data_IF_764146345116
#
_entry.id   IF_764146345116
#
_cell.length_a   1.000
_cell.length_b   1.000
_cell.length_c   1.000
_cell.angle_alpha   90.00
_cell.angle_beta   90.00
_cell.angle_gamma   90.00
#
_symmetry.space_group_name_H-M   'P 1'
#
loop_
_entity.id
_entity.type
_entity.pdbx_description
1 polymer ?
#
# COMPACT_ATOMS: atom_id res chain seq x y z
N UNK A 1 -0.49 23.02 2.59
CA UNK A 1 -0.36 21.55 2.51
C UNK A 1 0.53 20.87 1.85
N UNK A 2 0.50 21.10 0.57
CA UNK A 2 1.32 20.73 -0.86
C UNK A 2 2.51 21.33 -1.00
N UNK A 3 2.79 22.71 -1.03
CA UNK A 3 3.30 23.64 -0.45
C UNK A 3 4.41 23.23 0.55
N UNK A 4 4.26 22.60 1.87
CA UNK A 4 4.96 22.15 2.39
C UNK A 4 5.19 21.10 2.52
N UNK A 5 4.57 19.79 2.11
CA UNK A 5 5.21 18.86 1.11
C UNK A 5 6.17 18.75 0.30
N UNK A 6 6.49 19.40 -0.76
CA UNK A 6 7.23 19.74 -1.60
C UNK A 6 8.44 19.59 -1.55
N UNK A 7 8.89 20.19 -0.35
CA UNK A 7 10.46 20.28 0.39
C UNK A 7 10.81 18.72 0.67
N UNK A 8 9.73 17.78 1.02
CA UNK A 8 10.44 16.55 1.03
C UNK A 8 10.52 15.26 0.01
N UNK A 9 11.99 14.72 -0.28
CA UNK A 9 11.98 13.40 -1.26
C UNK A 9 10.93 12.57 -0.91
N UNK A 10 10.49 12.38 0.06
CA UNK A 10 9.07 11.46 -0.06
C UNK A 10 8.18 11.72 -0.49
N UNK A 11 7.59 13.12 -1.01
CA UNK A 11 6.74 13.45 -1.80
C UNK A 11 6.95 13.58 -2.93
N UNK A 12 7.96 13.50 -3.29
CA UNK A 12 7.99 13.11 -5.01
C UNK A 12 8.35 11.56 -5.52
N UNK A 13 8.34 10.99 -4.69
CA UNK A 13 9.03 9.84 -5.40
C UNK A 13 7.46 9.33 -5.05
N UNK A 14 6.88 9.65 -4.09
CA UNK A 14 5.31 9.21 -4.22
C UNK A 14 4.41 9.37 -5.01
N UNK A 15 4.85 10.23 -6.33
CA UNK A 15 4.14 10.82 -7.30
C UNK A 15 4.37 10.06 -8.54
N UNK A 16 5.39 9.65 -8.53
CA UNK A 16 6.18 8.45 -9.13
C UNK A 16 5.10 7.19 -9.51
N UNK A 17 4.52 7.29 -8.78
CA UNK A 17 3.42 5.82 -8.70
C UNK A 17 2.13 6.58 -9.46
N UNK A 18 1.76 5.67 -10.57
CA UNK A 18 0.38 5.24 -11.56
C UNK A 18 -0.96 5.52 -10.23
N UNK A 19 -1.07 6.69 -10.47
CA UNK A 19 -2.74 6.92 -9.32
C UNK A 19 -2.30 7.67 -8.49
N UNK A 20 -1.10 8.13 -8.18
CA UNK A 20 -1.26 8.67 -6.93
C UNK A 20 -0.50 10.10 -7.38
N UNK A 21 -1.33 11.41 -7.13
CA UNK A 21 -1.27 12.50 -7.63
C UNK A 21 -0.98 13.46 -6.34
N UNK A 22 -0.42 14.77 -6.50
CA UNK A 22 0.50 15.46 -5.37
C UNK A 22 -0.79 15.87 -4.17
N UNK A 23 -2.00 15.53 -4.20
CA UNK A 23 -2.80 15.69 -3.19
C UNK A 23 -2.90 14.73 -2.07
N UNK A 24 -2.97 13.65 -2.88
CA UNK A 24 -2.95 12.32 -2.01
C UNK A 24 -1.53 12.06 -1.42
N UNK A 25 -0.25 12.61 -2.11
CA UNK A 25 1.25 12.17 -1.77
C UNK A 25 1.27 12.93 -0.71
N UNK A 26 0.62 14.23 -0.32
CA UNK A 26 0.67 15.08 0.37
C UNK A 26 -0.01 14.81 2.27
N UNK A 27 -1.28 14.02 1.39
CA UNK A 27 -2.16 13.36 2.40
C UNK A 27 -1.32 11.86 3.21
N UNK A 28 -0.94 11.36 2.59
CA UNK A 28 -0.10 10.34 3.02
C UNK A 28 1.18 10.51 3.71
N UNK A 29 1.98 11.37 3.51
CA UNK A 29 3.19 12.42 3.88
C UNK A 29 2.73 12.73 5.05
N UNK A 30 1.72 13.12 5.24
CA UNK A 30 0.95 14.22 6.38
C UNK A 30 0.65 12.62 7.43
N UNK A 31 0.11 12.00 7.26
CA UNK A 31 -0.74 10.70 8.27
C UNK A 31 0.74 9.74 8.10
N UNK A 32 1.31 9.67 7.44
CA UNK A 32 2.61 8.68 7.82
C UNK A 32 3.80 9.03 8.26
N UNK A 33 3.75 10.33 7.99
CA UNK A 33 5.53 11.32 8.50
C UNK A 33 6.59 10.33 7.65
N UNK A 34 7.60 10.56 8.05
CA UNK A 34 8.72 9.65 7.82
C UNK A 34 8.49 8.30 8.06
N UNK A 35 8.67 7.59 6.28
CA UNK A 35 8.60 5.81 6.67
C UNK A 35 9.68 5.29 6.63
N UNK A 36 10.99 6.34 6.67
CA UNK A 36 12.35 5.39 6.85
C UNK A 36 12.40 5.16 8.35
N UNK A 37 11.74 5.56 8.65
CA UNK A 37 11.74 5.66 10.49
C UNK A 37 11.27 4.54 11.09
N UNK A 38 10.58 3.20 10.01
CA UNK A 38 10.16 1.92 10.31
C UNK A 38 11.30 1.07 9.89
N UNK A 39 12.03 0.28 10.78
CA UNK A 39 12.87 -1.05 9.98
C UNK A 39 12.13 -1.45 8.95
N UNK A 40 11.39 -2.00 8.96
CA UNK A 40 10.59 -2.85 8.25
C UNK A 40 9.58 -2.63 6.93
N UNK A 41 8.84 -2.66 6.25
CA UNK A 41 7.45 -2.43 6.07
C UNK A 41 6.54 -3.88 6.49
N UNK A 42 6.63 -4.09 7.65
CA UNK A 42 6.03 -4.81 8.71
C UNK A 42 5.54 -4.13 9.74
N UNK A 43 6.53 -3.61 9.97
CA UNK A 43 6.08 -2.09 11.18
C UNK A 43 5.44 -1.00 10.31
N UNK A 44 5.58 -0.97 9.55
CA UNK A 44 5.08 0.36 8.85
C UNK A 44 3.26 -0.32 8.25
N UNK A 45 2.71 -1.30 8.42
CA UNK A 45 2.07 -2.47 8.06
C UNK A 45 0.93 -2.36 9.29
N UNK A 46 1.83 -2.44 10.31
CA UNK A 46 1.60 -2.56 12.19
C UNK A 46 0.96 -1.10 12.33
N UNK A 47 1.98 0.12 11.76
CA UNK A 47 1.21 1.54 12.29
C UNK A 47 -0.06 1.61 11.68
N UNK A 48 0.02 1.45 10.29
CA UNK A 48 -0.93 1.94 9.58
C UNK A 48 -2.32 0.87 9.81
N UNK A 49 -2.07 -0.64 10.51
CA UNK A 49 -3.14 -1.65 11.21
C UNK A 49 -3.75 -2.26 9.98
N UNK A 50 -3.02 -2.19 9.17
CA UNK A 50 -3.52 -3.70 8.10
C UNK A 50 -2.56 -4.77 8.18
N UNK A 51 -1.78 -5.39 9.34
CA UNK A 51 -1.09 -6.32 9.74
C UNK A 51 -2.35 -7.15 9.77
N UNK A 52 -1.97 -8.59 10.16
CA UNK A 52 -2.97 -9.61 10.22
C UNK A 52 -3.18 -10.20 11.67
N UNK A 53 -3.93 -10.23 12.20
CA UNK A 53 -4.45 -10.32 13.84
C UNK A 53 -4.94 -11.54 13.35
N UNK A 54 -4.30 -12.32 13.71
CA UNK A 54 -4.34 -14.19 14.12
C UNK A 54 -4.76 -14.23 15.18
N UNK A 55 -6.24 -15.00 15.16
CA UNK A 55 -6.64 -15.82 16.72
C UNK A 55 -6.86 -17.21 17.17
N UNK A 56 -5.59 -17.35 17.43
CA UNK A 56 -5.44 -18.99 18.15
C UNK A 56 -5.76 -18.93 19.64
N UNK A 57 -7.11 -19.79 19.77
CA UNK A 57 -7.11 -20.32 20.91
C UNK A 57 -7.30 -21.60 20.38
N UNK A 58 -6.62 -22.46 21.38
CA UNK A 58 -6.24 -24.04 21.09
C UNK A 58 -7.43 -25.11 20.85
N UNK A 59 -8.43 -24.81 20.58
CA UNK A 59 -9.39 -25.02 19.83
C UNK A 59 -10.06 -24.80 18.59
N UNK A 60 -9.82 -23.43 18.13
CA UNK A 60 -10.44 -22.63 17.39
C UNK A 60 -10.13 -21.35 16.68
N UNK A 61 -9.62 -21.84 14.82
CA UNK A 61 -8.95 -20.95 13.83
C UNK A 61 -9.87 -19.97 13.73
N UNK A 62 -10.10 -18.77 14.39
CA UNK A 62 -10.89 -18.23 13.56
C UNK A 62 -10.53 -17.34 12.20
N UNK A 63 -11.34 -16.92 11.80
CA UNK A 63 -10.88 -16.25 9.93
C UNK A 63 -10.10 -14.92 10.43
N UNK A 64 -8.74 -15.05 9.94
CA UNK A 64 -7.82 -13.95 9.56
C UNK A 64 -8.31 -12.66 9.51
N UNK A 65 -8.26 -11.40 9.89
CA UNK A 65 -8.69 -9.85 10.36
C UNK A 65 -7.92 -9.24 10.36
N UNK A 66 -7.79 -8.43 9.81
CA UNK A 66 -6.43 -6.88 9.96
C UNK A 66 -6.85 -6.54 11.33
N UNK A 67 -5.58 -5.99 11.89
CA UNK A 67 -5.54 -5.43 13.51
C UNK A 67 -6.41 -4.49 13.39
N UNK A 68 -6.55 -3.28 12.60
CA UNK A 68 -7.08 -2.43 12.67
C UNK A 68 -6.87 -1.12 14.11
N UNK A 69 -5.74 -1.50 14.91
CA UNK A 69 -5.08 -0.37 16.13
C UNK A 69 -4.50 0.57 15.73
N UNK A 70 -3.66 0.06 14.16
CA UNK A 70 -2.73 1.71 13.87
C UNK A 70 -3.76 2.59 13.37
N UNK A 71 -3.03 3.47 12.58
CA UNK A 71 -3.91 5.11 11.88
C UNK A 71 -5.00 4.74 11.17
N UNK A 72 -6.55 5.05 11.34
CA UNK A 72 -7.21 4.98 10.82
C UNK A 72 -7.66 5.52 9.35
N UNK A 73 -6.83 6.82 9.67
CA UNK A 73 -6.62 7.98 8.20
C UNK A 73 -5.73 7.62 7.40
N UNK A 74 -4.49 6.97 7.86
CA UNK A 74 -3.69 6.44 7.08
C UNK A 74 -4.28 5.34 6.00
N UNK A 75 -4.73 4.27 6.94
CA UNK A 75 -5.68 3.05 6.56
C UNK A 75 -6.93 3.10 5.16
N UNK A 76 -7.31 4.72 5.65
CA UNK A 76 -8.96 4.94 4.82
C UNK A 76 -7.77 5.52 3.22
N UNK A 77 -7.23 6.42 3.64
CA UNK A 77 -6.24 7.23 2.45
C UNK A 77 -5.61 5.98 1.61
N UNK A 78 -5.07 5.19 1.78
CA UNK A 78 -4.72 4.00 1.24
C UNK A 78 -5.72 3.14 0.68
N UNK A 79 -6.60 2.98 1.45
CA UNK A 79 -7.96 2.18 0.71
C UNK A 79 -8.39 3.22 -0.71
N UNK A 80 -8.53 4.27 -0.79
CA UNK A 80 -9.05 5.04 -1.50
C UNK A 80 -7.93 4.85 -2.31
N UNK A 81 -6.99 4.89 -2.31
CA UNK A 81 -5.49 5.32 -3.24
C UNK A 81 -5.36 3.85 -3.90
N UNK A 82 -5.71 2.67 -3.46
CA UNK A 82 -5.65 0.88 -4.67
C UNK A 82 -7.22 1.34 -4.88
N UNK A 83 -8.37 1.66 -4.48
CA UNK A 83 -9.40 2.09 -5.58
C UNK A 83 -9.41 3.05 -6.37
N UNK A 84 -8.55 4.01 -6.49
CA UNK A 84 -8.11 4.86 -7.64
C UNK A 84 -7.31 4.42 -8.53
N UNK A 85 -6.68 3.75 -8.04
CA UNK A 85 -5.50 2.51 -9.01
C UNK A 85 -6.42 1.62 -9.66
N UNK A 86 -7.28 1.15 -9.23
CA UNK A 86 -7.62 0.60 -9.57
C UNK A 86 -9.41 0.62 -11.00
N UNK A 87 -9.45 2.25 -10.26
CA UNK A 87 -10.48 3.01 -11.54
C UNK A 87 -9.64 3.49 -12.82
N UNK A 88 -8.62 3.85 -12.58
CA UNK A 88 -7.68 4.34 -13.27
C UNK A 88 -6.78 3.34 -14.09
N UNK A 89 -6.78 2.55 -14.03
CA UNK A 89 -6.26 1.03 -14.68
C UNK A 89 -5.37 1.28 -16.31
N UNK A 90 -6.53 1.87 -17.45
CA UNK A 90 -5.94 2.07 -18.13
C UNK A 90 -5.08 3.19 -18.42
N UNK A 91 -5.40 4.02 -17.35
CA UNK A 91 -4.54 5.11 -17.49
C UNK A 91 -3.21 4.96 -17.56
N UNK A 92 -2.52 3.91 -17.19
CA UNK A 92 -1.09 3.73 -16.55
C UNK A 92 -0.56 2.24 -16.22
N UNK A 93 0.19 1.58 -16.59
CA UNK A 93 0.68 0.48 -16.18
C UNK A 93 0.69 0.55 -14.53
N UNK A 94 0.25 -0.51 -13.56
CA UNK A 94 0.87 -0.67 -12.43
C UNK A 94 0.70 -1.83 -12.13
N UNK A 95 1.50 -2.35 -11.44
CA UNK A 95 2.13 -3.77 -10.64
C UNK A 95 0.58 -4.02 -9.62
N UNK A 96 0.40 -3.23 -8.79
CA UNK A 96 -0.91 -3.08 -7.57
C UNK A 96 -1.82 -3.66 -8.28
N UNK A 97 -2.25 -3.08 -9.53
CA UNK A 97 -3.76 -3.20 -10.38
C UNK A 97 -3.71 -4.44 -10.71
N UNK A 98 -2.03 -5.01 -11.72
CA UNK A 98 -1.95 -6.32 -11.58
C UNK A 98 -2.09 -7.73 -10.75
N UNK A 99 -1.49 -7.49 -9.59
CA UNK A 99 -1.68 -8.01 -8.31
C UNK A 99 -2.90 -8.40 -8.12
N UNK A 100 -3.26 -7.00 -7.86
CA UNK A 100 -5.55 -7.09 -7.67
C UNK A 100 -5.84 -7.97 -9.06
N UNK A 101 -6.08 -8.30 -9.88
CA UNK A 101 -6.48 -9.45 -10.68
C UNK A 101 -5.91 -10.57 -10.49
N UNK A 102 -4.68 -10.52 -10.67
CA UNK A 102 -3.82 -11.81 -10.44
C UNK A 102 -5.00 -12.44 -9.03
N UNK A 103 -5.08 -11.82 -7.77
CA UNK A 103 -6.02 -12.25 -6.69
C UNK A 103 -7.54 -12.13 -6.88
N UNK A 104 -8.01 -12.02 -8.26
CA UNK A 104 -9.58 -12.18 -8.58
C UNK A 104 -9.22 -12.97 -9.84
N UNK A 105 -8.68 -13.57 -9.91
CA UNK A 105 -8.33 -14.66 -11.56
C UNK A 105 -8.00 -16.01 -10.80
N UNK A 106 -7.61 -16.08 -9.67
CA UNK A 106 -7.18 -17.08 -8.75
C UNK A 106 -8.55 -18.30 -8.75
N UNK A 107 -7.94 -20.06 -9.06
CA UNK A 107 -9.31 -20.55 -8.75
C UNK A 107 -9.99 -20.47 -7.86
N UNK A 108 -9.98 -20.39 -6.53
CA UNK A 108 -10.56 -19.45 -5.66
C UNK A 108 -10.47 -17.80 -5.55
N UNK A 109 -11.02 -17.18 -6.07
CA UNK A 109 -11.22 -15.66 -5.98
C UNK A 109 -11.38 -15.08 -4.92
N UNK A 110 -10.00 -13.84 -4.23
CA UNK A 110 -10.29 -13.31 -3.00
C UNK A 110 -11.87 -12.64 -3.19
N UNK A 111 -12.42 -12.55 -2.15
CA UNK A 111 -13.36 -11.70 -1.88
C UNK A 111 -12.63 -9.70 -2.03
N UNK A 112 -13.46 -8.75 -2.47
CA UNK A 112 -12.85 -7.53 -3.25
C UNK A 112 -12.07 -7.00 -1.91
N UNK A 113 -12.56 -7.23 -0.82
CA UNK A 113 -11.97 -5.90 0.43
C UNK A 113 -11.01 -7.00 1.04
N UNK A 114 -10.51 -8.62 1.16
CA UNK A 114 -9.28 -8.83 0.76
C UNK A 114 -8.34 -8.91 0.25
N UNK A 115 -8.33 -8.63 -1.16
CA UNK A 115 -7.50 -8.29 -2.48
C UNK A 115 -7.33 -6.91 -2.33
N UNK A 116 -8.36 -6.17 -2.05
CA UNK A 116 -8.20 -4.60 -1.56
C UNK A 116 -6.79 -4.69 -0.48
N UNK A 117 -7.13 -5.10 0.40
CA UNK A 117 -6.03 -4.58 1.83
C UNK A 117 -4.78 -5.58 0.84
N UNK A 118 -5.07 -6.85 0.21
CA UNK A 118 -3.16 -7.66 0.12
C UNK A 118 -2.70 -5.93 -0.67
N UNK A 119 -3.22 -5.44 -2.06
CA UNK A 119 -2.96 -4.05 -2.32
C UNK A 119 -2.46 -3.26 -1.66
N UNK A 120 -3.29 -2.97 -0.26
CA UNK A 120 -2.18 -2.01 0.36
C UNK A 120 -0.96 -2.27 1.20
N UNK A 121 -1.11 -3.54 1.45
CA UNK A 121 0.12 -4.14 1.84
C UNK A 121 1.08 -4.02 0.81
N UNK A 122 0.92 -4.54 -0.31
CA UNK A 122 1.40 -4.93 -1.66
C UNK A 122 2.60 -3.15 -1.68
N UNK A 123 1.49 -2.48 -2.11
CA UNK A 123 1.90 -0.79 -2.12
C UNK A 123 3.02 -0.18 -1.16
N UNK A 124 2.34 -0.22 0.52
CA UNK A 124 3.10 -0.37 1.38
C UNK A 124 4.69 -0.81 1.71
N UNK A 125 4.69 -1.91 0.95
CA UNK A 125 6.23 -2.86 0.77
C UNK A 125 7.03 -1.98 -0.22
N UNK A 126 6.46 -2.04 -1.26
CA UNK A 126 6.84 -0.99 -2.58
C UNK A 126 7.54 0.47 -2.10
N UNK A 127 6.62 1.03 -1.64
CA UNK A 127 6.84 2.48 -0.86
C UNK A 127 8.21 2.53 -0.52
N UNK A 128 7.97 1.75 1.14
CA UNK A 128 8.90 1.33 2.17
C UNK A 128 10.03 1.27 0.87
N UNK A 129 10.60 0.04 0.38
CA UNK A 129 11.66 0.55 -0.40
C UNK A 129 12.41 1.08 -1.29
N UNK A 130 11.41 1.62 -1.88
CA UNK A 130 11.57 2.80 -2.93
C UNK A 130 11.84 4.25 -2.09
N UNK A 131 11.48 4.37 -1.15
CA UNK A 131 12.40 5.41 -0.07
C UNK A 131 13.26 5.69 0.65
N UNK A 132 13.60 3.66 0.82
CA UNK A 132 14.85 3.76 1.73
C UNK A 132 15.55 3.97 0.31
N UNK A 133 15.37 3.20 -0.91
CA UNK A 133 16.58 2.85 -1.77
C UNK A 133 17.13 4.05 -2.67
N UNK A 134 16.21 5.43 -2.25
CA UNK A 134 15.69 6.75 -2.90
C UNK A 134 15.46 6.87 -4.94
N UNK A 135 15.03 5.81 -5.58
CA UNK A 135 14.61 5.09 -6.25
C UNK A 135 12.90 5.38 -6.76
N UNK A 136 12.85 6.03 -7.63
CA UNK A 136 11.45 6.30 -8.67
C UNK A 136 11.00 5.00 -8.97
N UNK A 137 9.34 4.44 -8.67
CA UNK A 137 8.90 3.70 -9.26
C UNK A 137 9.10 3.13 -10.76
N UNK A 138 9.32 1.77 -10.43
CA UNK A 138 9.47 1.19 -11.99
C UNK A 138 8.79 -0.06 -12.14
N UNK A 139 8.01 0.47 -13.04
CA UNK A 139 6.88 -1.07 -13.49
C UNK A 139 7.90 -2.32 -13.40
N UNK A 140 8.53 -2.45 -14.70
CA UNK A 140 9.61 -3.44 -15.07
C UNK A 140 10.27 -3.92 -13.99
N UNK A 141 10.71 -3.50 -13.04
CA UNK A 141 11.66 -4.03 -11.88
C UNK A 141 10.31 -4.43 -10.67
N UNK A 142 9.30 -3.29 -10.31
CA UNK A 142 8.43 -4.15 -9.64
C UNK A 142 7.85 -5.30 -10.01
N UNK A 143 7.62 -5.93 -11.33
CA UNK A 143 7.09 -7.02 -11.89
C UNK A 143 7.88 -7.81 -11.69
N UNK A 144 9.30 -7.91 -11.59
CA UNK A 144 10.45 -8.92 -11.99
C UNK A 144 10.84 -9.48 -10.37
N UNK A 145 10.34 -8.51 -9.24
CA UNK A 145 10.79 -8.77 -7.94
C UNK A 145 9.81 -9.34 -7.36
N UNK A 146 8.48 -9.27 -7.78
CA UNK A 146 7.10 -9.79 -7.55
C UNK A 146 6.76 -11.46 -7.62
N UNK A 147 8.03 -12.32 -8.32
CA UNK A 147 8.01 -13.45 -8.68
C UNK A 147 8.06 -14.70 -7.09
#
# INVERSE_FOLDING_TARGET
MIKKAEGSPCFLLYQTFPGIGALTAALLLGELGDITRFKTHKQLNAFVGIDIRRYHSGKYTGQDRINKRGNPKARKIIFFIIRNMIRQQRAAPNHIVDYYYKLKKQPIPKKEKVATVACMNKLLKCMHAMVRAHTEYDYAYAVSVDH
#
